data_IF_858132196239
#
_entry.id   IF_858132196239
#
_cell.length_a   1.000
_cell.length_b   1.000
_cell.length_c   1.000
_cell.angle_alpha   90.00
_cell.angle_beta   90.00
_cell.angle_gamma   90.00
#
_symmetry.space_group_name_H-M   'P 1'
#
loop_
_entity.id
_entity.type
_entity.pdbx_description
1 polymer ?
#
# COMPACT_ATOMS: atom_id res chain seq x y z
N UNK A 1 10.66 22.09 -9.62
CA UNK A 1 11.59 22.68 -8.39
C UNK A 1 12.66 23.39 -8.73
N UNK A 2 13.01 24.93 -9.05
CA UNK A 2 14.37 24.86 -8.90
C UNK A 2 15.02 25.61 -8.08
N UNK A 3 16.56 25.40 -7.90
CA UNK A 3 17.62 25.68 -7.27
C UNK A 3 16.66 27.11 -6.27
N UNK A 4 16.12 27.75 -6.84
CA UNK A 4 16.23 29.26 -6.31
C UNK A 4 14.23 29.72 -6.24
N UNK A 5 13.81 28.73 -6.50
CA UNK A 5 12.07 28.86 -6.75
C UNK A 5 11.22 27.92 -6.94
N UNK A 6 10.41 28.14 -6.27
CA UNK A 6 9.01 26.97 -6.01
C UNK A 6 8.21 27.54 -6.46
N UNK A 7 7.70 27.49 -7.43
CA UNK A 7 6.50 27.36 -8.57
C UNK A 7 5.08 26.31 -7.90
N UNK A 8 4.18 26.80 -7.15
CA UNK A 8 2.98 26.93 -7.08
C UNK A 8 1.85 26.70 -7.86
N UNK A 9 1.18 25.87 -8.40
CA UNK A 9 0.28 25.51 -9.46
C UNK A 9 -0.49 25.17 -9.37
N UNK A 10 -2.10 25.93 -9.04
CA UNK A 10 -3.28 25.61 -8.43
C UNK A 10 -3.57 25.05 -9.80
N UNK A 11 -4.07 23.52 -9.39
CA UNK A 11 -4.98 22.52 -10.52
C UNK A 11 -5.80 22.08 -10.08
N UNK A 12 -6.80 21.70 -10.56
CA UNK A 12 -7.99 20.47 -9.85
C UNK A 12 -7.42 19.34 -10.90
N UNK A 13 -7.01 18.39 -9.71
CA UNK A 13 -6.86 16.85 -10.20
C UNK A 13 -8.24 16.12 -10.96
N UNK A 14 -8.11 15.59 -12.23
CA UNK A 14 -9.04 14.71 -12.82
C UNK A 14 -8.23 13.54 -12.67
N UNK A 15 -9.20 12.75 -11.71
CA UNK A 15 -8.64 10.91 -12.22
C UNK A 15 -9.09 10.50 -13.28
N UNK A 16 -8.23 9.98 -14.32
CA UNK A 16 -8.14 8.90 -15.13
C UNK A 16 -8.49 7.52 -15.52
N UNK A 17 -9.57 7.16 -15.99
CA UNK A 17 -9.20 5.42 -15.75
C UNK A 17 -7.94 4.67 -16.81
N UNK A 18 -7.06 4.13 -16.67
CA UNK A 18 -5.99 3.26 -17.42
C UNK A 18 -6.71 3.02 -18.54
N UNK A 19 -6.42 3.03 -19.48
CA UNK A 19 -6.70 3.15 -20.77
C UNK A 19 -7.78 4.12 -21.43
N UNK A 20 -7.84 5.17 -20.93
CA UNK A 20 -8.47 6.56 -21.26
C UNK A 20 -7.42 7.11 -22.19
N UNK A 21 -7.59 7.67 -23.25
CA UNK A 21 -7.18 8.24 -24.43
C UNK A 21 -7.25 10.07 -24.13
N UNK A 22 -6.09 10.69 -23.58
CA UNK A 22 -6.08 11.79 -23.40
C UNK A 22 -6.38 13.07 -24.71
N UNK A 23 -7.34 13.63 -25.26
CA UNK A 23 -7.69 14.27 -26.19
C UNK A 23 -7.01 15.81 -26.22
N UNK A 24 -6.48 15.89 -25.01
CA UNK A 24 -5.87 17.77 -24.88
C UNK A 24 -4.47 17.48 -24.84
N UNK A 25 -3.32 18.32 -25.30
CA UNK A 25 -1.87 17.79 -25.18
C UNK A 25 -1.70 19.04 -23.77
N UNK A 26 -0.21 18.27 -23.53
CA UNK A 26 0.10 19.06 -22.34
C UNK A 26 0.51 20.55 -22.61
N UNK A 27 -0.14 21.26 -21.93
CA UNK A 27 0.57 22.75 -22.17
C UNK A 27 -1.24 23.42 -22.99
N UNK A 28 -1.76 23.02 -23.80
CA UNK A 28 -3.14 23.46 -24.16
C UNK A 28 -3.84 24.43 -23.34
N UNK A 29 -4.87 25.16 -24.10
CA UNK A 29 -5.83 26.18 -23.63
C UNK A 29 -7.14 25.14 -23.59
N UNK A 30 -7.37 24.71 -22.19
CA UNK A 30 -8.85 24.14 -22.18
C UNK A 30 -10.11 25.21 -21.58
N UNK A 31 -11.24 25.16 -22.81
CA UNK A 31 -12.30 25.91 -22.64
C UNK A 31 -13.01 25.07 -21.32
N UNK A 32 -13.92 25.86 -21.00
CA UNK A 32 -15.24 24.79 -20.04
C UNK A 32 -16.09 23.94 -21.39
N UNK A 33 -16.38 22.69 -20.79
CA UNK A 33 -16.63 21.53 -21.58
C UNK A 33 -16.19 21.22 -22.54
N UNK A 34 -14.90 21.36 -22.64
CA UNK A 34 -13.70 20.49 -23.45
C UNK A 34 -13.59 19.44 -23.11
N UNK A 35 -13.87 18.25 -24.11
CA UNK A 35 -13.45 16.78 -23.73
C UNK A 35 -11.75 16.79 -23.77
N UNK A 36 -11.81 15.99 -21.97
CA UNK A 36 -10.19 16.24 -21.50
C UNK A 36 -9.50 14.57 -22.05
N UNK A 37 -10.54 13.67 -21.77
CA UNK A 37 -10.14 12.27 -22.21
C UNK A 37 -11.73 11.52 -22.24
N UNK A 38 -11.06 10.59 -23.52
CA UNK A 38 -12.20 9.72 -23.63
C UNK A 38 -12.05 8.72 -23.18
N UNK A 39 -12.56 7.54 -23.01
CA UNK A 39 -12.87 6.42 -22.12
C UNK A 39 -13.42 5.43 -23.00
N UNK A 40 -13.10 5.04 -23.98
CA UNK A 40 -13.90 3.80 -24.41
C UNK A 40 -13.91 2.62 -23.65
N UNK A 41 -14.89 2.43 -22.95
CA UNK A 41 -15.61 0.86 -22.52
C UNK A 41 -16.09 -0.46 -23.41
N UNK A 42 -14.98 -0.63 -23.64
CA UNK A 42 -15.45 -2.31 -24.07
C UNK A 42 -16.12 -2.99 -22.89
N UNK A 43 -17.70 -2.88 -22.97
CA UNK A 43 -18.08 -3.94 -22.55
C UNK A 43 -17.89 -5.00 -22.55
N UNK A 44 -16.71 -5.70 -22.12
CA UNK A 44 -17.06 -7.08 -22.13
C UNK A 44 -18.02 -7.78 -21.57
N UNK A 45 -19.38 -8.33 -22.08
CA UNK A 45 -20.65 -8.56 -21.55
C UNK A 45 -20.15 -9.74 -20.74
N UNK A 46 -20.15 -10.18 -19.80
CA UNK A 46 -20.53 -11.49 -19.07
C UNK A 46 -19.69 -11.86 -18.02
N UNK A 47 -18.45 -10.99 -17.64
CA UNK A 47 -17.90 -11.64 -16.80
C UNK A 47 -16.93 -10.71 -15.49
N UNK A 48 -17.59 -9.39 -15.79
CA UNK A 48 -16.65 -8.44 -14.84
C UNK A 48 -18.05 -8.01 -14.37
N UNK A 49 -19.35 -8.31 -14.08
CA UNK A 49 -20.59 -8.08 -13.07
C UNK A 49 -20.29 -8.39 -11.78
N UNK A 50 -19.64 -9.50 -11.81
CA UNK A 50 -19.40 -10.27 -10.41
C UNK A 50 -17.82 -10.00 -10.36
N UNK A 51 -17.13 -9.19 -10.41
CA UNK A 51 -15.98 -8.50 -9.64
C UNK A 51 -16.00 -7.40 -8.93
N UNK A 52 -16.87 -6.47 -9.05
CA UNK A 52 -16.62 -5.07 -8.69
C UNK A 52 -17.17 -4.92 -7.14
N UNK A 53 -18.82 -5.21 -6.92
CA UNK A 53 -18.91 -5.08 -5.58
C UNK A 53 -18.53 -5.78 -4.47
N UNK A 54 -17.94 -7.59 -4.55
CA UNK A 54 -17.46 -8.18 -4.03
C UNK A 54 -16.18 -8.21 -3.90
N UNK A 55 -15.20 -7.76 -5.20
CA UNK A 55 -13.90 -7.29 -4.42
C UNK A 55 -13.89 -6.07 -3.31
N UNK A 56 -15.01 -4.63 -3.41
CA UNK A 56 -14.62 -4.08 -2.46
C UNK A 56 -15.24 -4.63 -0.71
N UNK A 57 -15.89 -5.56 -0.92
CA UNK A 57 -16.29 -6.39 -0.10
C UNK A 57 -14.98 -7.09 0.45
N UNK A 58 -14.28 -7.71 0.15
CA UNK A 58 -13.27 -8.62 0.59
C UNK A 58 -12.02 -7.66 0.82
N UNK A 59 -12.02 -6.01 0.38
CA UNK A 59 -11.45 -4.95 0.63
C UNK A 59 -11.88 -4.53 2.36
N UNK A 60 -12.68 -4.28 2.22
CA UNK A 60 -13.32 -3.55 3.36
C UNK A 60 -13.57 -4.73 4.39
N UNK A 61 -13.69 -5.50 4.42
CA UNK A 61 -13.86 -6.76 5.59
C UNK A 61 -12.27 -7.54 5.80
N UNK A 62 -11.50 -7.11 4.76
CA UNK A 62 -9.80 -7.50 5.39
C UNK A 62 -9.80 -8.65 4.84
N UNK A 63 -10.68 -9.29 4.37
CA UNK A 63 -9.97 -10.75 3.94
C UNK A 63 -9.06 -11.14 3.39
N UNK A 64 -8.82 -12.06 4.10
CA UNK A 64 -6.86 -12.89 3.60
C UNK A 64 -7.26 -13.54 2.26
N UNK A 65 -6.58 -12.54 1.31
CA UNK A 65 -6.32 -13.17 0.10
C UNK A 65 -5.96 -14.63 -0.48
N UNK A 66 -6.57 -15.35 -1.11
CA UNK A 66 -5.86 -16.57 -1.79
C UNK A 66 -5.13 -16.32 -2.65
N UNK A 67 -3.75 -17.05 -2.28
CA UNK A 67 -2.66 -17.20 -3.14
C UNK A 67 -2.46 -15.74 -3.90
N UNK A 68 -1.50 -14.53 -3.20
CA UNK A 68 -1.36 -13.64 -3.13
C UNK A 68 0.05 -13.32 -3.92
N UNK A 69 -0.16 -12.32 -4.70
CA UNK A 69 1.27 -12.26 -5.04
C UNK A 69 2.28 -12.25 -4.35
N UNK A 70 3.71 -12.32 -4.74
CA UNK A 70 4.95 -12.06 -3.59
C UNK A 70 5.16 -10.35 -3.96
N UNK A 71 5.49 -9.82 -2.85
CA UNK A 71 5.62 -8.13 -3.22
C UNK A 71 7.60 -8.25 -2.92
N UNK A 72 8.25 -7.55 -3.74
CA UNK A 72 9.70 -6.65 -3.44
C UNK A 72 9.61 -6.21 -1.93
N UNK A 73 10.31 -6.55 -0.81
CA UNK A 73 11.08 -6.74 0.52
C UNK A 73 11.74 -4.88 0.37
N UNK A 74 12.25 -4.82 -0.96
CA UNK A 74 13.18 -3.42 -0.76
C UNK A 74 13.23 -3.16 -2.55
N UNK A 75 13.60 -1.96 -2.83
CA UNK A 75 14.51 -1.42 -3.99
C UNK A 75 15.66 -2.51 -4.16
N UNK A 76 16.19 -3.07 -5.37
CA UNK A 76 17.15 -3.27 -5.92
C UNK A 76 16.55 -4.59 -7.13
N UNK A 77 18.21 -5.05 -7.22
CA UNK A 77 17.94 -6.14 -8.59
C UNK A 77 17.52 -7.14 -8.28
N UNK A 78 16.41 -7.84 -8.83
CA UNK A 78 15.90 -9.19 -8.53
C UNK A 78 16.48 -9.63 -9.52
N UNK A 79 16.82 -11.16 -8.82
CA UNK A 79 17.14 -12.24 -9.56
C UNK A 79 16.77 -13.89 -8.88
N UNK A 80 16.48 -14.55 -9.78
CA UNK A 80 15.88 -15.79 -9.51
C UNK A 80 16.80 -16.60 -8.98
N UNK A 81 17.58 -17.52 -8.22
CA UNK A 81 18.46 -18.76 -8.07
C UNK A 81 17.28 -20.00 -7.11
N UNK A 82 17.27 -21.27 -7.77
CA UNK A 82 17.19 -22.25 -6.75
C UNK A 82 16.06 -21.96 -6.36
N UNK A 83 14.68 -21.91 -6.67
CA UNK A 83 13.46 -21.54 -6.44
C UNK A 83 13.31 -20.38 -5.65
N UNK A 84 14.25 -19.66 -5.74
CA UNK A 84 14.09 -18.49 -4.27
C UNK A 84 14.08 -17.48 -5.50
N UNK A 85 13.75 -16.31 -5.01
CA UNK A 85 13.78 -15.08 -5.39
C UNK A 85 14.46 -14.10 -4.79
N UNK A 86 15.80 -13.24 -5.18
CA UNK A 86 16.80 -13.02 -4.51
C UNK A 86 16.86 -11.45 -4.89
N UNK A 87 16.27 -10.29 -4.00
CA UNK A 87 16.46 -9.30 -4.03
C UNK A 87 17.92 -8.35 -3.60
N UNK A 88 18.27 -8.01 -4.57
CA UNK A 88 19.54 -7.15 -3.92
C UNK A 88 19.38 -6.27 -3.98
N UNK A 89 20.14 -5.44 -3.47
CA UNK A 89 19.78 -3.57 -2.68
C UNK A 89 21.01 -3.20 -3.08
N UNK A 90 20.93 -1.79 -3.67
CA UNK A 90 22.65 -0.78 -4.23
C UNK A 90 23.42 -1.40 -2.58
N UNK A 91 23.01 -1.68 -1.49
CA UNK A 91 24.16 -1.48 -0.46
C UNK A 91 24.49 -2.86 0.09
N UNK A 92 23.84 -3.66 -1.28
CA UNK A 92 24.89 -5.17 -0.56
C UNK A 92 23.40 -6.27 -0.29
N UNK A 93 22.59 -5.86 0.48
CA UNK A 93 21.63 -6.84 1.20
C UNK A 93 20.86 -7.36 0.09
N UNK A 94 21.12 -8.67 0.64
CA UNK A 94 20.52 -9.96 0.19
C UNK A 94 18.95 -10.11 0.56
N UNK A 95 17.90 -10.26 0.18
CA UNK A 95 16.40 -10.70 0.56
C UNK A 95 16.49 -11.87 -0.17
N UNK A 96 16.20 -13.03 0.23
CA UNK A 96 15.72 -14.34 -0.43
C UNK A 96 14.25 -14.60 -0.37
N UNK A 97 13.47 -15.07 -0.90
CA UNK A 97 11.63 -14.86 -1.08
C UNK A 97 11.87 -16.60 -1.43
N UNK A 98 10.66 -17.41 -0.93
CA UNK A 98 10.60 -18.93 -1.26
C UNK A 98 9.47 -18.34 -2.54
N UNK A 99 9.75 -18.99 -3.66
CA UNK A 99 8.44 -18.87 -4.45
C UNK A 99 7.77 -20.29 -5.22
N UNK A 100 6.79 -20.48 -5.32
CA UNK A 100 6.57 -21.82 -5.71
C UNK A 100 6.37 -22.27 -7.35
N UNK A 101 6.47 -23.11 -7.88
CA UNK A 101 6.16 -23.56 -9.32
C UNK A 101 5.24 -23.26 -9.76
N UNK A 102 3.74 -22.93 -9.17
CA UNK A 102 2.92 -22.32 -9.50
C UNK A 102 2.94 -20.22 -10.06
N UNK A 103 3.72 -20.37 -8.83
CA UNK A 103 3.98 -18.64 -9.70
C UNK A 103 4.38 -18.01 -10.55
N UNK A 104 3.79 -17.54 -11.71
CA UNK A 104 4.50 -17.11 -12.55
C UNK A 104 5.48 -15.69 -12.68
N UNK A 105 6.50 -15.65 -12.70
CA UNK A 105 7.50 -13.96 -12.71
C UNK A 105 6.78 -13.52 -13.28
N UNK A 106 7.01 -11.96 -13.11
CA UNK A 106 6.63 -10.73 -13.80
C UNK A 106 8.00 -10.30 -13.82
N UNK A 107 9.11 -10.49 -13.69
CA UNK A 107 10.32 -9.24 -13.71
C UNK A 107 11.14 -10.44 -14.60
N UNK A 108 12.60 -9.91 -15.50
CA UNK A 108 13.41 -10.60 -15.91
C UNK A 108 14.49 -10.51 -15.25
N UNK A 109 15.55 -11.51 -15.31
CA UNK A 109 16.79 -11.86 -14.48
C UNK A 109 17.31 -10.52 -14.31
N UNK A 110 18.33 -9.98 -12.99
CA UNK A 110 19.08 -8.66 -12.87
C UNK A 110 18.01 -7.28 -13.57
N UNK A 111 16.43 -7.40 -13.31
CA UNK A 111 16.16 -6.13 -13.41
C UNK A 111 15.50 -5.38 -12.42
N UNK A 112 16.01 -4.43 -12.43
CA UNK A 112 15.47 -3.24 -10.99
C UNK A 112 13.74 -3.41 -10.53
N UNK A 113 13.63 -3.48 -9.21
CA UNK A 113 12.44 -3.49 -9.04
C UNK A 113 12.24 -3.02 -7.69
N UNK A 114 11.27 -1.93 -7.66
CA UNK A 114 10.80 -0.99 -6.32
C UNK A 114 10.13 -1.60 -5.12
N UNK A 115 9.74 -0.97 -3.95
CA UNK A 115 9.41 -1.11 -3.05
C UNK A 115 8.11 -1.97 -3.56
N UNK A 116 7.81 -2.79 -2.74
CA UNK A 116 6.07 -3.27 -3.30
C UNK A 116 5.84 -3.93 -4.58
N UNK A 117 7.00 -3.90 -5.37
CA UNK A 117 6.54 -3.77 -6.66
C UNK A 117 6.49 -5.23 -6.69
N UNK A 118 4.67 -6.34 -7.31
CA UNK A 118 4.59 -7.35 -7.19
C UNK A 118 5.83 -8.24 -8.16
N UNK A 119 6.72 -9.30 -7.99
CA UNK A 119 7.09 -9.82 -8.17
C UNK A 119 6.79 -11.25 -9.07
N UNK A 120 5.56 -11.98 -8.45
CA UNK A 120 4.92 -12.72 -9.05
C UNK A 120 3.33 -12.46 -9.69
N UNK A 121 2.59 -12.94 -10.63
CA UNK A 121 1.20 -12.80 -10.69
C UNK A 121 0.29 -13.00 -9.73
N UNK A 122 -0.46 -11.87 -9.29
CA UNK A 122 -1.51 -11.93 -8.56
C UNK A 122 -2.13 -11.10 -7.74
N UNK A 123 -3.15 -11.06 -7.27
CA UNK A 123 -3.29 -10.16 -6.44
C UNK A 123 -2.82 -9.29 -5.53
N UNK A 124 -2.66 -8.39 -5.22
CA UNK A 124 -2.14 -7.30 -4.18
C UNK A 124 -3.14 -7.63 -2.63
N UNK A 125 -2.38 -8.65 -1.24
CA UNK A 125 -2.47 -8.48 -0.33
C UNK A 125 -2.33 -7.61 0.65
N UNK A 126 -3.18 -6.96 1.08
CA UNK A 126 -3.18 -5.49 2.19
C UNK A 126 -2.77 -6.07 3.19
N UNK A 127 -3.01 -6.83 3.31
CA UNK A 127 -2.15 -7.51 5.15
C UNK A 127 -0.44 -7.73 4.88
N UNK A 128 0.03 -8.30 3.61
CA UNK A 128 1.34 -8.62 3.03
C UNK A 128 2.37 -7.34 2.81
N UNK A 129 1.34 -6.10 2.26
CA UNK A 129 1.66 -5.09 1.69
C UNK A 129 1.80 -4.31 3.04
N UNK A 130 1.26 -4.06 4.03
CA UNK A 130 1.35 -3.87 5.00
C UNK A 130 2.29 -3.86 6.14
N UNK A 131 3.00 -5.66 6.26
CA UNK A 131 3.97 -5.92 6.46
C UNK A 131 5.28 -5.90 6.23
N UNK A 132 5.15 -6.05 4.78
CA UNK A 132 6.59 -5.68 3.98
C UNK A 132 7.11 -4.01 4.24
N UNK A 133 6.14 -2.71 4.10
CA UNK A 133 6.13 -1.73 4.57
C UNK A 133 6.52 -1.45 5.72
N UNK A 134 5.67 -1.99 6.95
CA UNK A 134 6.54 -1.93 8.44
C UNK A 134 8.15 -2.69 8.40
N UNK A 135 8.24 -3.81 7.69
CA UNK A 135 9.52 -4.05 7.84
C UNK A 135 10.22 -3.25 7.42
N UNK A 136 10.23 -2.98 5.90
CA UNK A 136 11.04 -2.07 5.28
C UNK A 136 11.09 -0.70 6.25
N UNK A 137 10.70 0.01 6.69
CA UNK A 137 10.37 1.47 7.58
C UNK A 137 11.25 1.08 8.74
N UNK A 138 10.99 -0.11 8.94
CA UNK A 138 11.65 -0.52 10.75
C UNK A 138 12.92 -1.04 10.67
N UNK A 139 13.08 -1.91 9.32
CA UNK A 139 14.70 -2.53 9.71
C UNK A 139 15.41 -2.02 9.01
N UNK A 140 15.20 -1.47 7.92
CA UNK A 140 16.15 -0.92 6.00
C UNK A 140 16.40 0.64 6.67
N UNK A 141 15.56 1.52 6.62
CA UNK A 141 15.23 2.59 7.25
C UNK A 141 15.72 3.05 8.68
N UNK A 142 15.17 2.36 9.53
CA UNK A 142 15.38 2.29 11.06
C UNK A 142 14.42 3.40 11.67
N UNK A 143 13.72 3.60 11.25
CA UNK A 143 12.72 4.70 11.85
C UNK A 143 12.20 3.88 12.53
N UNK A 144 12.04 5.34 14.15
CA UNK A 144 11.31 4.63 15.54
C UNK A 144 10.35 3.58 14.95
N UNK A 145 9.31 2.88 15.73
CA UNK A 145 8.45 1.88 15.54
C UNK A 145 6.73 2.60 15.73
N UNK A 146 6.91 3.88 16.50
CA UNK A 146 5.50 4.58 15.84
C UNK A 146 5.50 5.46 14.61
N UNK A 147 6.84 5.90 13.97
CA UNK A 147 7.08 5.98 12.80
C UNK A 147 7.03 5.11 11.96
N UNK A 148 7.52 4.19 11.82
CA UNK A 148 7.58 3.14 11.10
C UNK A 148 5.97 2.71 10.84
N UNK A 149 5.25 2.36 11.67
CA UNK A 149 3.45 2.40 11.74
C UNK A 149 2.74 3.36 10.88
N UNK A 150 2.96 4.30 11.30
CA UNK A 150 2.64 5.57 10.89
C UNK A 150 2.56 5.80 9.22
N UNK A 151 3.94 5.77 8.96
CA UNK A 151 4.34 5.53 7.14
C UNK A 151 3.70 4.53 6.55
N UNK A 152 3.52 3.37 7.38
CA UNK A 152 3.28 1.92 6.74
C UNK A 152 1.68 2.23 6.92
N UNK A 153 1.26 2.86 7.47
CA UNK A 153 -0.54 2.85 7.35
C UNK A 153 -1.06 4.06 6.53
N UNK A 154 0.04 4.90 6.25
CA UNK A 154 -0.16 5.89 5.13
C UNK A 154 -0.22 5.30 3.93
N UNK A 155 0.55 4.64 3.46
CA UNK A 155 0.54 4.11 2.53
C UNK A 155 -0.29 3.01 1.85
N UNK A 156 -0.48 1.76 3.15
CA UNK A 156 -1.29 1.40 3.08
C UNK A 156 -3.08 1.81 2.59
N UNK A 157 -3.61 2.92 3.49
CA UNK A 157 -4.63 3.84 3.06
C UNK A 157 -4.57 4.23 1.59
N UNK A 158 -3.83 5.18 1.28
CA UNK A 158 -3.70 5.45 0.37
C UNK A 158 -3.55 4.28 -0.86
N UNK A 159 -3.32 3.40 -0.83
CA UNK A 159 -3.51 1.79 -1.97
C UNK A 159 -4.81 1.75 -1.53
N UNK A 160 -5.69 1.38 -0.46
CA UNK A 160 -7.12 0.91 -0.31
C UNK A 160 -8.01 1.99 -0.94
N UNK A 161 -7.55 3.35 -0.42
CA UNK A 161 -8.47 4.28 -1.17
C UNK A 161 -8.78 4.25 -2.60
N UNK A 162 -7.76 3.88 -3.31
CA UNK A 162 -7.52 3.89 -4.78
C UNK A 162 -7.89 2.58 -5.12
N UNK A 163 -7.59 1.56 -4.90
CA UNK A 163 -8.27 0.63 -5.12
C UNK A 163 -9.78 0.16 -4.80
N UNK A 164 -10.40 0.48 -3.83
CA UNK A 164 -11.68 0.83 -3.61
C UNK A 164 -12.15 2.09 -5.10
N UNK A 165 -11.85 2.86 -5.42
CA UNK A 165 -12.27 4.10 -6.22
C UNK A 165 -12.22 4.09 -7.34
N UNK A 166 -10.94 2.76 -7.72
CA UNK A 166 -11.04 1.81 -9.03
C UNK A 166 -11.98 1.06 -9.51
N UNK A 167 -12.58 0.28 -8.42
CA UNK A 167 -13.62 -0.94 -8.02
C UNK A 167 -14.69 0.13 -8.92
N UNK A 168 -14.73 1.34 -8.01
CA UNK A 168 -16.46 2.24 -7.96
C UNK A 168 -16.16 2.60 -9.50
N UNK A 169 -15.28 3.20 -9.63
CA UNK A 169 -15.20 4.10 -11.16
C UNK A 169 -15.15 3.18 -12.31
N UNK A 170 -14.88 1.90 -12.53
CA UNK A 170 -15.37 0.96 -13.40
C UNK A 170 -16.50 0.33 -13.74
N UNK A 171 -17.64 0.64 -12.65
CA UNK A 171 -19.02 0.50 -12.56
C UNK A 171 -19.64 1.46 -12.90
N UNK A 172 -18.53 3.17 -13.15
CA UNK A 172 -19.81 4.01 -13.55
C UNK A 172 -20.24 4.96 -12.38
N UNK A 173 -19.71 4.59 -11.15
CA UNK A 173 -20.05 4.87 -9.79
C UNK A 173 -19.19 5.85 -9.28
N UNK A 174 -19.57 7.29 -9.20
CA UNK A 174 -18.45 8.45 -8.54
C UNK A 174 -19.19 8.56 -7.05
N UNK A 175 -17.93 8.21 -6.24
CA UNK A 175 -18.03 8.62 -4.85
C UNK A 175 -16.92 9.60 -4.32
N UNK A 176 -17.11 9.81 -3.14
CA UNK A 176 -16.20 11.09 -2.77
C UNK A 176 -15.41 10.16 -1.99
N UNK A 177 -13.91 10.49 -2.25
CA UNK A 177 -12.75 9.89 -1.45
C UNK A 177 -12.80 10.22 -0.02
N UNK A 178 -14.00 11.05 0.93
CA UNK A 178 -13.30 11.52 2.05
C UNK A 178 -14.48 10.51 2.99
N UNK A 179 -15.79 9.58 2.23
CA UNK A 179 -16.24 8.38 2.58
C UNK A 179 -15.53 7.20 3.12
N UNK A 180 -14.39 6.94 1.58
CA UNK A 180 -13.54 5.95 2.01
C UNK A 180 -12.55 5.98 3.06
N UNK A 181 -11.81 7.36 3.05
CA UNK A 181 -10.70 7.56 3.43
C UNK A 181 -11.40 7.22 5.08
N UNK A 182 -12.41 7.63 5.64
CA UNK A 182 -13.54 7.60 7.42
C UNK A 182 -13.35 5.98 7.57
N UNK A 183 -13.38 5.30 6.51
CA UNK A 183 -13.45 3.57 6.84
C UNK A 183 -11.83 3.28 6.85
N UNK A 184 -11.33 3.70 5.75
CA UNK A 184 -9.94 2.81 6.09
C UNK A 184 -9.41 3.38 6.91
N UNK A 185 -9.80 4.69 7.61
CA UNK A 185 -8.80 5.05 8.59
C UNK A 185 -9.22 4.44 10.16
N UNK A 186 -10.57 3.93 9.99
CA UNK A 186 -10.70 2.90 11.07
C UNK A 186 -10.41 1.77 11.08
N UNK A 187 -10.06 1.10 9.71
CA UNK A 187 -9.35 -0.40 9.71
C UNK A 187 -8.15 -0.23 9.99
N UNK A 188 -7.17 0.90 9.79
CA UNK A 188 -5.59 0.80 10.16
C UNK A 188 -5.54 1.87 11.38
N UNK A 189 -6.21 1.46 12.43
CA UNK A 189 -5.82 2.27 13.89
C UNK A 189 -5.27 1.77 14.46
N UNK A 190 -5.63 0.16 14.37
CA UNK A 190 -5.50 -0.78 15.31
C UNK A 190 -3.44 -1.79 15.10
N UNK A 191 -2.88 -1.56 16.47
CA UNK A 191 -1.55 -1.87 16.54
C UNK A 191 -1.63 -3.64 17.46
N UNK A 192 -0.91 -4.14 17.07
CA UNK A 192 -1.04 -5.89 18.16
C UNK A 192 0.28 -5.44 18.58
N UNK A 193 0.26 -5.59 20.45
CA UNK A 193 1.45 -5.65 21.02
C UNK A 193 2.36 -7.18 20.72
N UNK A 194 3.32 -6.82 20.46
CA UNK A 194 4.23 -8.24 20.36
C UNK A 194 5.27 -8.89 21.35
N UNK A 195 5.58 -7.55 22.20
CA UNK A 195 6.43 -7.65 23.37
C UNK A 195 5.94 -6.59 23.94
N UNK A 196 5.66 -6.57 25.56
CA UNK A 196 5.15 -5.86 26.39
C UNK A 196 6.01 -4.62 26.79
N UNK A 197 7.57 -4.94 26.91
CA UNK A 197 8.79 -4.65 27.62
C UNK A 197 8.67 -4.34 28.96
N UNK A 198 8.65 -2.88 29.34
CA UNK A 198 8.32 -3.01 31.32
C UNK A 198 6.71 -2.40 31.39
N UNK A 199 6.27 -2.45 30.45
CA UNK A 199 4.67 -1.62 30.37
C UNK A 199 3.46 -2.36 30.97
N UNK A 200 2.46 -2.18 31.30
CA UNK A 200 1.20 -2.94 31.91
C UNK A 200 0.18 -3.42 30.43
N UNK A 201 0.76 -3.61 29.27
CA UNK A 201 0.13 -4.00 28.24
C UNK A 201 0.57 -5.49 28.52
N UNK A 202 -0.49 -6.31 27.34
CA UNK A 202 0.02 -7.69 27.49
C UNK A 202 0.10 -8.23 26.19
N UNK A 203 0.70 -9.04 25.85
CA UNK A 203 1.21 -9.12 24.22
C UNK A 203 -0.25 -10.26 23.89
N UNK A 204 -0.20 -9.47 22.52
CA UNK A 204 -1.54 -9.89 21.67
C UNK A 204 -2.62 -9.20 21.87
N UNK A 205 -2.19 -8.39 22.84
CA UNK A 205 -3.21 -6.88 23.20
C UNK A 205 -3.53 -6.01 21.78
N UNK A 206 -5.34 -5.73 21.33
CA UNK A 206 -4.76 -4.83 20.25
C UNK A 206 -5.61 -3.54 20.67
N UNK A 207 -4.42 -2.72 20.64
CA UNK A 207 -4.84 -0.85 21.10
C UNK A 207 -4.93 -0.64 19.44
N UNK A 208 -5.17 0.94 19.75
CA UNK A 208 -5.02 1.87 19.20
C UNK A 208 -3.83 2.72 19.00
N UNK A 209 -2.71 3.18 18.29
CA UNK A 209 -2.00 3.21 17.48
C UNK A 209 -1.52 4.27 18.80
N UNK A 210 -2.59 5.42 18.74
CA UNK A 210 -2.43 6.98 19.38
C UNK A 210 -2.16 6.57 21.03
N UNK A 211 -2.80 5.31 21.70
CA UNK A 211 -2.62 4.88 22.78
C UNK A 211 -1.25 3.99 23.40
N UNK A 212 -0.89 3.50 22.57
CA UNK A 212 0.26 2.91 22.96
C UNK A 212 1.97 3.90 22.41
N UNK A 213 1.69 4.97 21.54
CA UNK A 213 2.07 6.15 21.87
C UNK A 213 2.16 6.83 22.97
N UNK A 214 1.22 7.31 23.80
CA UNK A 214 0.96 7.43 25.15
C UNK A 214 1.74 6.81 26.15
N UNK A 215 1.87 5.44 26.36
CA UNK A 215 2.21 4.76 27.17
C UNK A 215 3.62 4.63 25.96
N UNK A 216 4.04 4.95 25.25
CA UNK A 216 5.74 4.71 25.14
C UNK A 216 6.56 5.49 25.06
N UNK A 217 6.06 6.79 25.21
CA UNK A 217 6.73 7.99 25.68
C UNK A 217 6.58 8.32 27.40
N UNK A 218 5.85 7.32 27.87
CA UNK A 218 6.10 7.67 28.94
C UNK A 218 6.77 7.23 29.91
N UNK A 219 6.91 5.17 29.09
CA UNK A 219 7.96 4.62 29.06
C UNK A 219 9.54 4.69 29.10
N UNK A 220 9.43 6.04 28.09
CA UNK A 220 10.84 6.21 27.50
C UNK A 220 11.41 7.34 28.74
N UNK A 221 10.54 8.23 29.35
CA UNK A 221 10.83 9.24 30.32
C UNK A 221 10.96 8.35 31.50
N UNK A 222 11.05 7.55 31.69
CA UNK A 222 11.42 6.69 33.07
C UNK A 222 12.30 5.76 32.82
N UNK A 223 12.95 5.91 31.81
CA UNK A 223 14.18 4.85 31.10
C UNK A 223 13.20 3.22 31.51
N UNK A 224 12.18 2.89 30.78
CA UNK A 224 11.43 1.73 30.91
C UNK A 224 12.16 1.23 29.49
N UNK A 225 11.95 -0.31 29.53
CA UNK A 225 12.08 -0.63 27.94
C UNK A 225 10.00 -0.50 27.41
N UNK A 226 10.62 0.05 25.94
CA UNK A 226 9.17 0.31 25.44
C UNK A 226 8.64 -0.94 24.85
N UNK A 227 7.34 -0.89 24.49
CA UNK A 227 6.56 -2.01 24.11
C UNK A 227 7.00 -2.02 22.44
N UNK A 228 6.84 -3.35 22.34
CA UNK A 228 7.47 -3.31 20.76
C UNK A 228 5.68 -3.65 20.04
N UNK A 229 5.26 -3.38 19.17
CA UNK A 229 3.91 -3.82 18.33
C UNK A 229 4.14 -3.79 16.32
N UNK A 230 3.08 -4.16 16.10
CA UNK A 230 3.33 -4.18 14.61
C UNK A 230 1.50 -3.89 14.13
N UNK A 231 1.88 -3.02 13.04
CA UNK A 231 0.77 -2.57 12.97
C UNK A 231 -0.35 -3.75 12.11
N UNK A 232 -1.76 -3.42 12.17
CA UNK A 232 -2.71 -4.68 11.91
C UNK A 232 -3.64 -3.83 11.30
N UNK A 233 -4.24 -4.18 10.25
CA UNK A 233 -5.48 -4.14 9.04
C UNK A 233 -6.95 -5.01 9.70
N UNK A 234 -8.04 -4.59 10.59
CA UNK A 234 -8.86 -4.82 10.77
C UNK A 234 -9.90 -4.22 9.57
N UNK A 235 -11.03 -5.43 9.50
CA UNK A 235 -12.13 -5.17 8.79
C UNK A 235 -13.10 -4.94 9.43
#
# INVERSE_FOLDING_TARGET
>A
IDKTNVYIRLGRPYLISQGAILEVESGSLVQRLDKLATLIYEKLKTVDIVQGLPKVEEILEARKIKNPCILAPHEGYANVRNSKIEVTNDKGYITAINFTQRDKIRFSNGSYVKLIEPLTDGPISPHEKLDTLFNYYYYFEKLAINEACRQSFRELQLFLVNEVQRTYLSQGVQIADKHIEIIVKQMTSKVRIEDSGDTILLPGELLNLYQVEIITKSSLTVNEQAPFYTPLLLG
#
